data_IF_491326468847
#
_entry.id   IF_491326468847
#
_cell.length_a   1.000
_cell.length_b   1.000
_cell.length_c   1.000
_cell.angle_alpha   90.00
_cell.angle_beta   90.00
_cell.angle_gamma   90.00
#
_symmetry.space_group_name_H-M   'P 1'
#
loop_
_entity.id
_entity.type
_entity.pdbx_description
1 polymer ?
#
# COMPACT_ATOMS: atom_id res chain seq x y z
N UNK A 1 -49.28 -11.79 -7.48
CA UNK A 1 -47.90 -11.33 -8.64
C UNK A 1 -47.69 -10.24 -7.66
N UNK A 2 -46.73 -9.94 -7.26
CA UNK A 2 -45.90 -9.33 -6.60
C UNK A 2 -45.54 -8.06 -7.64
N UNK A 3 -46.36 -6.76 -7.70
CA UNK A 3 -45.36 -5.96 -8.84
C UNK A 3 -44.09 -6.34 -8.95
N UNK A 4 -43.06 -5.83 -9.70
CA UNK A 4 -41.68 -5.69 -9.74
C UNK A 4 -41.35 -4.05 -9.60
N UNK A 5 -40.80 -3.73 -8.36
CA UNK A 5 -40.84 -2.32 -8.03
C UNK A 5 -39.28 -1.63 -8.28
N UNK A 6 -39.16 -1.59 -10.04
CA UNK A 6 -38.16 -1.25 -10.54
C UNK A 6 -38.74 0.65 -10.97
N UNK A 7 -37.86 1.41 -10.49
CA UNK A 7 -38.54 2.77 -10.59
C UNK A 7 -36.95 2.92 -11.87
N UNK A 8 -37.48 3.36 -13.15
CA UNK A 8 -36.79 3.64 -14.31
C UNK A 8 -37.07 5.36 -14.21
N UNK A 9 -36.18 5.96 -14.65
CA UNK A 9 -35.79 7.28 -15.09
C UNK A 9 -34.88 7.36 -16.14
N UNK A 10 -34.92 8.76 -16.53
CA UNK A 10 -34.15 9.12 -18.08
C UNK A 10 -32.45 8.52 -17.86
N UNK A 11 -31.98 8.62 -16.68
CA UNK A 11 -30.39 8.05 -16.65
C UNK A 11 -30.28 7.39 -15.76
N UNK A 12 -31.45 6.66 -14.89
CA UNK A 12 -30.98 5.75 -13.94
C UNK A 12 -32.51 4.54 -13.78
N UNK A 13 -31.80 3.64 -12.86
CA UNK A 13 -32.85 2.42 -12.40
C UNK A 13 -32.51 1.89 -11.26
N UNK A 14 -33.77 2.43 -10.15
CA UNK A 14 -33.91 2.06 -8.55
C UNK A 14 -34.46 0.78 -8.32
N UNK A 15 -33.92 0.15 -7.64
CA UNK A 15 -34.20 -0.91 -6.25
C UNK A 15 -34.26 -1.01 -5.39
N UNK A 16 -35.42 -1.41 -4.79
CA UNK A 16 -36.36 -0.97 -3.67
C UNK A 16 -35.55 -1.58 -2.31
N UNK A 17 -34.94 -3.04 -2.63
CA UNK A 17 -34.64 -4.06 -1.47
C UNK A 17 -35.19 -4.68 -0.28
N UNK A 18 -36.43 -4.14 -0.62
CA UNK A 18 -37.48 -4.85 0.02
C UNK A 18 -38.01 -5.84 0.17
N UNK A 19 -37.55 -7.39 -0.42
CA UNK A 19 -37.85 -7.92 -1.08
C UNK A 19 -37.14 -9.28 0.02
N UNK A 20 -36.91 -10.97 -0.08
CA UNK A 20 -36.44 -11.72 0.24
C UNK A 20 -34.70 -11.37 -0.45
N UNK A 21 -33.58 -12.13 0.18
CA UNK A 21 -32.54 -11.85 -0.23
C UNK A 21 -32.58 -12.26 -2.02
N UNK A 22 -32.87 -13.49 -2.31
CA UNK A 22 -33.09 -13.75 -3.76
C UNK A 22 -33.73 -12.97 -4.60
N UNK A 23 -34.72 -12.68 -4.27
CA UNK A 23 -36.11 -12.01 -5.12
C UNK A 23 -35.31 -10.64 -5.16
N UNK A 24 -34.44 -9.59 -4.46
CA UNK A 24 -33.66 -8.53 -4.62
C UNK A 24 -32.17 -8.73 -5.22
N UNK A 25 -31.81 -9.86 -5.29
CA UNK A 25 -30.50 -10.13 -6.03
C UNK A 25 -31.23 -10.53 -7.38
N UNK A 26 -32.54 -10.87 -7.66
CA UNK A 26 -32.98 -11.01 -9.31
C UNK A 26 -33.77 -9.79 -9.60
N UNK A 27 -34.04 -8.94 -8.61
CA UNK A 27 -34.45 -7.55 -9.11
C UNK A 27 -33.08 -6.33 -9.64
N UNK A 28 -32.18 -6.76 -8.85
CA UNK A 28 -30.84 -5.92 -8.97
C UNK A 28 -29.92 -6.13 -10.59
N UNK A 29 -30.78 -7.78 -10.27
CA UNK A 29 -29.96 -8.38 -11.75
C UNK A 29 -31.02 -7.60 -13.04
N UNK A 30 -32.29 -7.62 -12.48
CA UNK A 30 -33.05 -7.26 -13.71
C UNK A 30 -33.01 -5.72 -13.91
N UNK A 31 -32.52 -5.08 -13.01
CA UNK A 31 -32.53 -3.47 -12.97
C UNK A 31 -31.06 -2.93 -13.70
N UNK A 32 -29.94 -3.85 -13.63
CA UNK A 32 -28.75 -3.62 -14.37
C UNK A 32 -28.72 -3.92 -15.93
N UNK A 33 -29.61 -4.75 -16.08
CA UNK A 33 -29.70 -5.07 -17.61
C UNK A 33 -30.66 -4.38 -18.36
N UNK A 34 -31.40 -3.74 -17.51
CA UNK A 34 -32.41 -2.45 -18.28
C UNK A 34 -31.59 -0.95 -18.34
N UNK A 35 -30.64 -1.13 -17.29
CA UNK A 35 -29.61 -0.26 -17.35
C UNK A 35 -28.78 0.25 -18.46
N UNK A 36 -28.00 -1.12 -18.91
CA UNK A 36 -26.94 -1.48 -19.94
C UNK A 36 -28.20 -1.24 -20.95
N UNK A 37 -29.05 -1.49 -21.19
CA UNK A 37 -29.84 -1.26 -22.49
C UNK A 37 -30.15 0.30 -22.83
N UNK A 38 -30.49 1.22 -21.73
CA UNK A 38 -30.68 2.58 -21.91
C UNK A 38 -29.42 3.51 -22.97
N UNK A 39 -30.11 4.26 -22.73
CA UNK A 39 -29.71 5.69 -23.98
C UNK A 39 -30.18 7.08 -22.85
N UNK A 40 -28.98 7.04 -22.00
CA UNK A 40 -29.54 8.08 -21.25
C UNK A 40 -29.55 9.42 -21.83
N UNK A 41 -30.41 10.03 -21.32
CA UNK A 41 -30.86 11.66 -22.08
C UNK A 41 -30.59 12.04 -23.49
N UNK A 42 -31.68 10.82 -24.44
CA UNK A 42 -31.41 10.24 -25.84
C UNK A 42 -30.10 10.36 -26.12
N UNK A 43 -28.82 10.02 -25.73
CA UNK A 43 -27.83 10.06 -26.60
C UNK A 43 -26.96 8.44 -25.81
N UNK A 44 -26.21 8.23 -26.57
CA UNK A 44 -25.06 7.34 -26.40
C UNK A 44 -24.46 7.15 -25.10
N UNK A 45 -24.12 6.22 -24.48
CA UNK A 45 -23.62 6.12 -22.90
C UNK A 45 -22.23 6.47 -23.08
N UNK A 46 -21.55 7.67 -22.48
CA UNK A 46 -20.52 8.34 -22.21
C UNK A 46 -19.79 8.90 -20.90
N UNK A 47 -18.55 8.89 -20.93
CA UNK A 47 -18.30 9.66 -19.30
C UNK A 47 -18.99 10.69 -19.00
N UNK A 48 -19.52 11.43 -19.76
CA UNK A 48 -20.19 12.71 -19.14
C UNK A 48 -21.89 12.05 -19.66
N UNK A 49 -22.21 11.34 -19.80
CA UNK A 49 -23.60 10.50 -20.40
C UNK A 49 -23.70 8.85 -19.46
N UNK A 50 -23.89 8.65 -18.26
CA UNK A 50 -23.79 7.77 -17.72
C UNK A 50 -25.36 7.26 -17.28
N UNK A 51 -25.40 5.64 -16.88
CA UNK A 51 -26.26 5.16 -15.64
C UNK A 51 -26.15 4.65 -15.12
N UNK A 52 -27.20 5.07 -13.87
CA UNK A 52 -26.87 4.78 -12.61
C UNK A 52 -27.79 3.52 -12.03
N UNK A 53 -27.65 2.60 -11.78
CA UNK A 53 -28.52 1.38 -10.70
C UNK A 53 -28.35 1.88 -9.68
N UNK A 54 -29.43 2.36 -8.69
CA UNK A 54 -29.76 2.93 -7.24
C UNK A 54 -29.73 1.89 -6.49
N UNK A 55 -29.20 1.40 -5.32
CA UNK A 55 -29.37 0.29 -4.97
C UNK A 55 -29.34 0.49 -3.67
N UNK A 56 -31.49 0.31 -3.46
CA UNK A 56 -31.79 1.00 -1.69
C UNK A 56 -30.88 -0.44 -0.77
N UNK A 57 -30.51 -0.16 0.56
CA UNK A 57 -30.02 -1.22 1.72
C UNK A 57 -30.85 -2.25 1.76
N UNK A 58 -30.10 -3.21 1.75
CA UNK A 58 -30.99 -4.77 2.05
C UNK A 58 -29.61 -5.91 1.80
N UNK A 59 -30.07 -7.28 2.22
CA UNK A 59 -29.69 -8.22 1.72
C UNK A 59 -29.91 -8.54 0.02
N UNK A 60 -28.93 -9.38 -0.29
CA UNK A 60 -29.11 -9.61 -1.80
C UNK A 60 -28.32 -10.95 -2.23
N UNK A 61 -29.15 -12.08 -2.97
CA UNK A 61 -28.10 -13.04 -2.91
C UNK A 61 -29.09 -13.23 -3.97
N UNK A 62 -27.70 -14.15 -4.70
CA UNK A 62 -27.84 -14.40 -6.54
C UNK A 62 -27.60 -15.84 -6.91
N UNK A 63 -28.07 -16.28 -8.23
CA UNK A 63 -28.25 -17.46 -8.59
C UNK A 63 -27.01 -17.79 -9.45
N UNK A 64 -25.90 -16.75 -9.81
CA UNK A 64 -25.11 -16.99 -10.38
C UNK A 64 -23.83 -15.48 -9.69
N UNK A 65 -23.01 -15.01 -10.75
CA UNK A 65 -22.13 -13.91 -10.23
C UNK A 65 -23.10 -12.84 -10.95
N UNK A 66 -23.01 -11.46 -9.97
CA UNK A 66 -23.63 -10.68 -10.38
C UNK A 66 -22.26 -9.65 -11.33
N UNK A 67 -22.60 -9.98 -12.55
CA UNK A 67 -21.82 -9.33 -13.62
C UNK A 67 -22.12 -7.91 -13.78
N UNK A 68 -20.87 -7.07 -13.78
CA UNK A 68 -21.10 -5.23 -13.82
C UNK A 68 -20.00 -5.16 -15.35
N UNK A 69 -20.87 -5.73 -16.13
CA UNK A 69 -19.64 -5.61 -17.57
C UNK A 69 -20.17 -4.77 -18.74
N UNK A 70 -20.97 -3.49 -18.73
CA UNK A 70 -20.93 -2.58 -19.76
C UNK A 70 -20.37 -1.33 -19.05
N UNK A 71 -19.79 -0.39 -19.76
CA UNK A 71 -18.71 0.60 -19.58
C UNK A 71 -20.21 1.78 -19.30
N UNK A 72 -19.82 2.37 -17.94
CA UNK A 72 -20.73 3.49 -17.71
C UNK A 72 -22.06 2.89 -17.70
N UNK A 73 -22.37 2.06 -17.23
CA UNK A 73 -23.15 1.55 -15.90
C UNK A 73 -22.56 1.69 -14.50
N UNK A 74 -23.05 2.46 -13.77
CA UNK A 74 -22.33 2.65 -11.95
C UNK A 74 -23.47 1.71 -11.13
N UNK A 75 -22.93 1.20 -10.38
CA UNK A 75 -23.86 0.75 -9.31
C UNK A 75 -23.75 1.21 -8.14
N UNK A 76 -24.61 1.60 -7.53
CA UNK A 76 -24.00 2.14 -6.42
C UNK A 76 -25.38 2.23 -5.08
N UNK A 77 -25.11 2.32 -4.46
CA UNK A 77 -25.81 2.35 -2.50
C UNK A 77 -26.22 3.47 -2.60
N UNK A 78 -28.08 3.60 -2.56
CA UNK A 78 -28.41 4.80 -2.02
C UNK A 78 -28.12 5.71 -1.18
N UNK A 79 -27.58 4.94 -0.02
CA UNK A 79 -27.23 5.83 1.09
C UNK A 79 -25.49 5.95 0.73
N UNK A 80 -24.62 5.69 0.17
CA UNK A 80 -23.43 5.30 -0.22
C UNK A 80 -22.78 4.72 0.59
N UNK A 81 -23.24 3.97 1.77
CA UNK A 81 -22.66 3.05 2.51
C UNK A 81 -22.62 2.22 2.38
N UNK A 82 -21.75 0.87 2.89
CA UNK A 82 -21.80 -0.71 2.22
C UNK A 82 -22.62 -1.12 2.78
N UNK A 83 -23.80 -0.84 2.48
CA UNK A 83 -24.87 -1.67 3.49
C UNK A 83 -26.12 -1.94 1.86
N UNK A 84 -25.68 -2.36 0.88
CA UNK A 84 -26.13 -3.33 -0.19
C UNK A 84 -24.96 -4.72 0.34
N UNK A 85 -25.99 -5.37 0.83
CA UNK A 85 -25.31 -6.52 1.38
C UNK A 85 -25.27 -7.96 0.63
N UNK A 86 -24.23 -8.44 0.11
CA UNK A 86 -24.63 -9.86 -1.26
C UNK A 86 -24.33 -11.09 -0.32
N UNK A 87 -24.73 -11.74 -0.47
CA UNK A 87 -24.96 -13.03 0.81
C UNK A 87 -25.05 -14.35 -0.33
N UNK A 88 -24.92 -15.36 0.56
CA UNK A 88 -24.70 -16.68 -0.03
C UNK A 88 -23.65 -16.95 -1.02
N UNK A 89 -23.81 -17.67 -2.07
CA UNK A 89 -22.23 -18.16 -2.99
C UNK A 89 -22.14 -17.99 -3.57
N UNK A 90 -22.53 -16.79 -4.46
CA UNK A 90 -22.02 -15.99 -6.13
C UNK A 90 -22.11 -14.36 -5.29
N UNK A 91 -20.69 -13.74 -5.79
CA UNK A 91 -20.51 -12.32 -5.63
C UNK A 91 -20.44 -11.81 -6.92
N UNK A 92 -20.46 -10.60 -6.72
CA UNK A 92 -20.06 -9.30 -7.78
C UNK A 92 -18.47 -9.85 -8.49
N UNK A 93 -18.72 -9.59 -10.08
CA UNK A 93 -17.83 -9.23 -10.68
C UNK A 93 -17.73 -7.88 -11.83
N UNK A 94 -16.41 -7.28 -11.18
CA UNK A 94 -16.95 -6.32 -12.02
C UNK A 94 -15.20 -6.30 -13.22
N UNK A 95 -16.26 -6.11 -14.46
CA UNK A 95 -15.45 -7.04 -15.64
C UNK A 95 -14.99 -5.44 -16.71
N UNK A 96 -16.19 -4.27 -16.63
CA UNK A 96 -16.07 -3.14 -17.47
C UNK A 96 -15.02 -2.29 -17.20
N UNK A 97 -14.31 -1.30 -17.27
CA UNK A 97 -13.86 -0.80 -17.26
C UNK A 97 -14.58 0.88 -17.54
N UNK A 98 -14.28 1.74 -16.25
CA UNK A 98 -14.89 3.05 -16.36
C UNK A 98 -16.67 3.24 -15.78
N UNK A 99 -16.88 2.19 -15.24
CA UNK A 99 -17.68 1.98 -13.90
C UNK A 99 -17.74 3.27 -12.66
N UNK A 100 -18.54 3.12 -12.10
CA UNK A 100 -18.28 3.62 -10.87
C UNK A 100 -19.31 2.68 -10.14
N UNK A 101 -18.81 1.78 -8.51
CA UNK A 101 -19.36 0.82 -7.56
C UNK A 101 -19.13 1.51 -6.46
N UNK A 102 -20.09 1.82 -5.72
CA UNK A 102 -20.29 2.32 -4.54
C UNK A 102 -21.14 1.92 -3.68
N UNK A 103 -20.80 1.23 -2.27
CA UNK A 103 -21.35 1.17 -1.40
C UNK A 103 -21.90 -0.69 -1.15
N UNK A 104 -21.07 -1.66 -1.47
CA UNK A 104 -21.06 -3.02 -1.54
C UNK A 104 -20.67 -3.78 -0.65
N UNK A 105 -21.12 -4.64 0.28
CA UNK A 105 -20.20 -5.71 0.97
C UNK A 105 -20.77 -7.04 0.32
N UNK A 106 -19.82 -7.36 0.09
CA UNK A 106 -19.86 -9.18 0.07
C UNK A 106 -19.26 -10.28 0.95
N UNK A 107 -19.65 -9.49 2.08
CA UNK A 107 -19.03 -10.03 3.38
C UNK A 107 -17.25 -10.51 3.34
N UNK A 108 -17.12 -12.19 3.43
CA UNK A 108 -16.16 -12.66 3.40
C UNK A 108 -16.25 -13.23 2.11
N UNK A 109 -16.99 -13.41 1.16
CA UNK A 109 -16.63 -13.54 -0.58
C UNK A 109 -15.74 -12.63 -0.91
N UNK A 110 -15.02 -12.91 -2.29
CA UNK A 110 -14.07 -12.23 -3.28
C UNK A 110 -15.08 -11.34 -3.89
N UNK A 111 -14.42 -10.03 -3.79
CA UNK A 111 -15.21 -8.95 -4.39
C UNK A 111 -14.10 -8.90 -5.42
N UNK A 112 -14.80 -9.54 -6.75
CA UNK A 112 -14.16 -9.55 -7.59
C UNK A 112 -14.11 -8.24 -9.24
N UNK A 113 -12.87 -8.09 -9.14
CA UNK A 113 -12.37 -7.24 -9.93
C UNK A 113 -11.89 -7.33 -10.88
N UNK A 114 -12.16 -7.27 -12.42
CA UNK A 114 -11.25 -7.40 -13.64
C UNK A 114 -9.76 -6.84 -13.33
N UNK A 115 -8.46 -7.63 -13.93
CA UNK A 115 -7.25 -6.80 -14.04
C UNK A 115 -7.50 -6.13 -15.09
N UNK A 116 -6.68 -4.64 -14.71
CA UNK A 116 -6.42 -3.58 -15.44
C UNK A 116 -7.69 -2.79 -16.06
N UNK A 117 -8.07 -2.08 -14.79
CA UNK A 117 -9.77 -1.57 -15.16
C UNK A 117 -8.89 0.07 -14.37
N UNK A 118 -8.53 1.01 -15.83
CA UNK A 118 -8.00 2.02 -14.95
C UNK A 118 -8.70 3.09 -14.62
N UNK A 119 -9.86 3.04 -15.02
CA UNK A 119 -10.64 3.95 -15.64
C UNK A 119 -12.04 3.69 -14.13
N UNK A 120 -12.19 2.52 -13.95
CA UNK A 120 -12.74 1.83 -12.59
C UNK A 120 -12.75 2.94 -11.31
N UNK A 121 -13.95 3.13 -10.91
CA UNK A 121 -13.57 3.64 -8.87
C UNK A 121 -14.32 2.64 -8.36
N UNK A 122 -14.08 2.46 -7.46
CA UNK A 122 -14.85 1.29 -6.08
C UNK A 122 -14.68 3.07 -4.84
N UNK A 123 -15.79 2.76 -4.53
CA UNK A 123 -16.11 3.60 -3.32
C UNK A 123 -16.81 2.86 -1.94
N UNK A 124 -16.58 3.02 -0.91
CA UNK A 124 -16.90 2.42 0.47
C UNK A 124 -17.56 0.89 0.04
N UNK A 125 -16.27 0.50 -0.37
CA UNK A 125 -17.11 -1.10 -1.08
C UNK A 125 -16.11 -2.55 0.27
N UNK A 126 -16.64 -3.37 0.59
CA UNK A 126 -15.95 -4.01 1.08
C UNK A 126 -15.96 -5.90 0.39
N UNK A 127 -14.68 -6.77 0.55
CA UNK A 127 -15.09 -7.54 0.44
C UNK A 127 -13.97 -8.39 1.36
N UNK A 128 -13.73 -9.97 0.98
CA UNK A 128 -13.53 -10.66 1.64
C UNK A 128 -11.89 -11.09 0.80
N UNK A 129 -11.00 -12.03 1.36
CA UNK A 129 -9.92 -12.60 0.98
C UNK A 129 -9.74 -12.63 -1.06
N UNK A 130 -8.66 -12.20 -1.40
CA UNK A 130 -8.74 -11.89 -2.38
C UNK A 130 -9.29 -10.88 -3.78
N UNK A 131 -10.00 -10.42 -2.79
CA UNK A 131 -10.71 -9.32 -3.31
C UNK A 131 -9.69 -7.95 -4.19
N UNK A 132 -10.61 -7.58 -5.01
CA UNK A 132 -10.11 -5.87 -5.47
C UNK A 132 -9.16 -6.34 -6.43
N UNK A 133 -9.19 -7.25 -7.30
CA UNK A 133 -8.09 -8.26 -8.51
C UNK A 133 -7.12 -8.65 -7.67
N UNK A 134 -7.17 -9.80 -6.21
CA UNK A 134 -6.23 -10.65 -6.23
C UNK A 134 -4.97 -11.41 -5.79
N UNK A 135 -5.22 -11.66 -7.67
CA UNK A 135 -4.00 -12.06 -8.43
C UNK A 135 -3.57 -11.34 -9.81
N UNK A 136 -4.31 -10.12 -9.75
CA UNK A 136 -4.01 -9.39 -10.81
C UNK A 136 -3.59 -7.93 -10.66
N UNK A 137 -4.48 -7.27 -11.80
CA UNK A 137 -3.96 -5.70 -11.77
C UNK A 137 -5.00 -4.50 -11.41
N UNK A 138 -4.56 -4.10 -10.27
CA UNK A 138 -5.10 -3.17 -9.26
C UNK A 138 -5.06 -1.63 -9.90
N UNK A 139 -5.74 -1.65 -10.95
CA UNK A 139 -4.66 -0.26 -11.41
C UNK A 139 -6.34 1.32 -11.64
N UNK A 140 -7.80 0.69 -10.60
CA UNK A 140 -8.73 1.54 -10.93
C UNK A 140 -8.38 2.89 -10.04
N UNK A 141 -9.52 3.34 -9.32
CA UNK A 141 -9.14 3.95 -8.15
C UNK A 141 -10.42 3.56 -6.73
N UNK A 142 -9.79 3.19 -5.93
CA UNK A 142 -10.39 2.46 -4.31
C UNK A 142 -10.15 3.76 -3.58
N UNK A 143 -11.24 4.04 -3.07
CA UNK A 143 -11.57 4.49 -2.09
C UNK A 143 -12.65 3.75 -0.97
N UNK A 144 -12.11 4.39 0.45
CA UNK A 144 -12.65 3.13 1.70
C UNK A 144 -13.18 2.03 1.21
N UNK A 145 -12.12 1.54 0.67
CA UNK A 145 -12.33 0.22 0.59
C UNK A 145 -11.62 -1.44 1.07
N UNK A 146 -11.98 -1.90 1.65
CA UNK A 146 -11.45 -2.82 2.95
C UNK A 146 -11.92 -4.34 1.72
N UNK A 147 -10.68 -5.12 2.02
CA UNK A 147 -9.84 -6.37 1.52
C UNK A 147 -9.61 -7.40 2.78
N UNK A 148 -9.57 -8.52 2.41
CA UNK A 148 -8.92 -9.49 3.32
C UNK A 148 -7.21 -9.58 2.91
N UNK A 149 -7.09 -11.28 2.90
CA UNK A 149 -5.55 -11.93 2.70
C UNK A 149 -5.63 -11.08 0.95
N UNK A 150 -4.56 -10.82 0.41
CA UNK A 150 -4.04 -10.84 -0.99
C UNK A 150 -5.28 -9.94 -1.64
N UNK A 151 -5.38 -9.03 -0.96
CA UNK A 151 -6.17 -8.16 -1.56
C UNK A 151 -5.51 -7.15 -2.62
N UNK A 152 -6.50 -6.38 -3.53
CA UNK A 152 -5.26 -5.07 -3.84
C UNK A 152 -4.76 -5.73 -4.79
N UNK A 153 -4.71 -6.28 -5.68
CA UNK A 153 -3.64 -6.94 -6.82
C UNK A 153 -2.57 -8.37 -5.87
N UNK A 154 -2.46 -8.45 -4.54
CA UNK A 154 -1.92 -9.85 -3.74
C UNK A 154 -0.85 -10.30 -4.69
N UNK A 155 -0.37 -10.80 -5.51
CA UNK A 155 0.91 -11.40 -5.95
C UNK A 155 1.00 -10.39 -7.49
N UNK A 156 0.05 -9.96 -7.68
CA UNK A 156 -0.04 -8.95 -8.75
C UNK A 156 0.74 -7.79 -8.94
N UNK A 157 -0.20 -6.67 -9.49
CA UNK A 157 0.21 -5.51 -9.25
C UNK A 157 -0.63 -4.37 -8.91
N UNK A 158 -0.48 -3.25 -7.80
CA UNK A 158 -1.17 -2.42 -7.61
C UNK A 158 -0.51 -1.06 -8.19
N UNK A 159 -1.19 -0.37 -8.86
CA UNK A 159 -0.76 0.50 -9.99
C UNK A 159 -1.89 1.91 -9.99
N UNK A 160 -2.91 1.74 -9.27
CA UNK A 160 -4.26 2.59 -8.67
C UNK A 160 -3.77 3.65 -8.29
N UNK A 161 -4.85 3.71 -7.79
CA UNK A 161 -5.18 4.81 -6.61
C UNK A 161 -5.97 4.60 -5.17
N UNK A 162 -5.67 4.85 -4.43
CA UNK A 162 -5.69 3.71 -3.28
C UNK A 162 -5.75 5.16 -2.35
N UNK A 163 -7.30 5.35 -1.58
CA UNK A 163 -7.09 5.99 -0.47
C UNK A 163 -7.97 5.91 0.44
N UNK A 164 -7.92 5.70 1.67
CA UNK A 164 -8.23 5.10 3.05
C UNK A 164 -8.87 3.81 3.13
N UNK A 165 -8.10 2.74 2.40
CA UNK A 165 -8.17 1.66 1.54
C UNK A 165 -7.50 0.83 3.19
N UNK A 166 -8.13 -0.31 3.37
CA UNK A 166 -7.66 -1.86 4.33
C UNK A 166 -7.71 -3.04 3.68
N UNK A 167 -6.35 -3.41 3.55
CA UNK A 167 -5.81 -4.55 2.94
C UNK A 167 -5.71 -5.62 4.61
N UNK A 168 -5.76 -7.12 4.71
CA UNK A 168 -5.13 -7.68 4.73
C UNK A 168 -3.54 -8.18 5.27
N UNK A 169 -3.17 -9.53 5.43
CA UNK A 169 -1.81 -10.09 4.80
C UNK A 169 -1.75 -10.02 3.83
N UNK A 170 -0.62 -9.77 2.76
CA UNK A 170 -0.14 -9.69 1.30
C UNK A 170 -0.75 -8.78 0.60
N UNK A 171 -1.72 -7.63 1.32
CA UNK A 171 -2.44 -7.04 0.66
C UNK A 171 -1.60 -5.71 -0.46
N UNK A 172 -1.79 -5.34 -1.38
CA UNK A 172 -2.01 -4.23 -2.07
C UNK A 172 -0.32 -4.54 -2.51
N UNK A 173 -0.51 -5.85 -3.67
CA UNK A 173 0.47 -6.71 -4.25
C UNK A 173 1.13 -7.08 -3.15
N UNK A 174 1.14 -7.66 -2.04
CA UNK A 174 2.40 -8.37 -1.55
C UNK A 174 3.22 -9.32 -1.84
N UNK A 175 3.40 -9.54 -3.04
CA UNK A 175 4.63 -10.71 -3.42
C UNK A 175 4.80 -9.81 -4.70
N UNK A 176 4.35 -8.68 -5.18
CA UNK A 176 4.48 -8.38 -6.27
C UNK A 176 5.04 -6.76 -6.73
N UNK A 177 4.30 -6.23 -7.57
CA UNK A 177 4.63 -4.79 -8.19
C UNK A 177 3.79 -4.01 -7.20
N UNK A 178 4.26 -2.55 -7.27
CA UNK A 178 3.64 -1.55 -6.26
C UNK A 178 4.14 -0.42 -6.63
N UNK A 179 3.13 0.26 -7.78
CA UNK A 179 3.72 1.40 -8.49
C UNK A 179 2.43 2.55 -8.61
N UNK A 180 1.79 2.23 -7.42
CA UNK A 180 0.49 3.08 -7.48
C UNK A 180 0.55 4.61 -6.36
N UNK A 181 -0.62 4.80 -6.17
CA UNK A 181 -0.68 6.29 -5.11
C UNK A 181 -1.83 5.69 -4.14
N UNK A 182 -0.98 5.51 -2.88
CA UNK A 182 -1.03 5.14 -1.55
C UNK A 182 -1.61 6.44 -0.33
N UNK A 183 -2.83 7.01 -0.14
CA UNK A 183 -3.19 7.46 1.11
C UNK A 183 -3.47 6.99 1.91
N UNK A 184 -3.22 7.09 3.05
CA UNK A 184 -4.10 6.54 4.28
C UNK A 184 -4.42 5.09 4.36
N UNK A 185 -3.39 4.23 4.11
CA UNK A 185 -3.75 2.86 3.38
C UNK A 185 -3.26 2.17 4.73
N UNK A 186 -3.81 0.89 5.09
CA UNK A 186 -3.36 -0.06 6.26
C UNK A 186 -3.30 -1.49 5.23
N UNK A 187 -2.24 -2.05 5.49
CA UNK A 187 -2.02 -3.65 5.09
C UNK A 187 -1.69 -4.06 6.20
N UNK A 188 -1.83 -5.46 6.29
CA UNK A 188 -1.30 -6.39 7.42
C UNK A 188 0.30 -7.01 7.00
N UNK A 189 0.90 -8.10 7.29
CA UNK A 189 2.62 -8.80 7.24
C UNK A 189 2.62 -8.20 5.42
N UNK A 190 3.48 -8.34 5.00
CA UNK A 190 4.05 -8.40 3.60
C UNK A 190 3.40 -7.95 2.87
N UNK A 191 2.53 -6.52 3.21
CA UNK A 191 1.74 -5.56 2.54
C UNK A 191 2.59 -4.32 1.49
N UNK A 192 1.89 -4.15 0.67
CA UNK A 192 2.72 -2.94 -0.37
C UNK A 192 4.09 -3.58 -0.97
N UNK A 193 3.91 -4.56 -1.82
CA UNK A 193 5.13 -5.32 -2.42
C UNK A 193 6.25 -5.95 -1.13
N UNK A 194 5.67 -6.31 -0.17
CA UNK A 194 6.50 -7.07 0.86
C UNK A 194 7.48 -7.98 0.36
N UNK A 195 7.49 -8.95 -0.41
CA UNK A 195 8.66 -9.67 -1.26
C UNK A 195 9.08 -9.53 -2.20
N UNK A 196 8.35 -7.83 -3.15
CA UNK A 196 8.36 -7.63 -4.25
C UNK A 196 8.93 -6.02 -4.33
N UNK A 197 8.38 -5.15 -5.14
CA UNK A 197 9.24 -3.97 -5.16
C UNK A 197 7.86 -3.14 -4.81
N UNK A 198 8.05 -1.67 -3.70
CA UNK A 198 7.57 -0.83 -3.54
C UNK A 198 8.23 0.37 -4.53
N UNK A 199 7.92 0.65 -5.21
CA UNK A 199 7.78 2.17 -6.21
C UNK A 199 7.31 2.78 -6.51
N UNK A 200 5.99 3.16 -5.71
CA UNK A 200 4.96 4.05 -5.62
C UNK A 200 4.91 5.04 -5.02
N UNK A 201 3.80 5.94 -4.71
CA UNK A 201 3.83 7.28 -3.95
C UNK A 201 2.79 6.90 -2.17
N UNK A 202 3.45 6.98 -1.46
CA UNK A 202 2.66 6.49 -0.08
C UNK A 202 3.10 7.16 1.02
N UNK A 203 1.80 7.62 1.15
CA UNK A 203 1.32 8.81 2.54
C UNK A 203 0.69 8.45 3.18
N UNK A 204 1.26 8.42 4.73
CA UNK A 204 -0.04 7.90 6.02
C UNK A 204 -0.28 6.59 6.04
N UNK A 205 0.67 5.54 5.52
CA UNK A 205 0.40 4.67 5.31
C UNK A 205 1.26 3.29 6.54
N UNK A 206 0.11 2.69 6.50
CA UNK A 206 0.86 1.48 7.53
C UNK A 206 0.61 0.14 6.59
N UNK A 207 1.99 -0.41 7.29
CA UNK A 207 2.45 -2.12 6.66
C UNK A 207 2.37 -2.67 7.79
N UNK A 208 2.35 -4.31 8.09
CA UNK A 208 2.69 -5.18 9.08
C UNK A 208 4.44 -5.13 9.40
N UNK A 209 4.74 -6.34 9.50
CA UNK A 209 6.20 -6.98 9.47
C UNK A 209 6.47 -7.01 7.94
N UNK A 210 7.72 -7.07 7.21
CA UNK A 210 7.90 -7.43 5.60
C UNK A 210 7.62 -6.52 4.97
N UNK A 211 6.77 -5.30 5.34
CA UNK A 211 5.71 -4.12 4.41
C UNK A 211 7.19 -3.58 3.28
N UNK A 212 5.70 -2.79 2.58
CA UNK A 212 6.72 -1.69 1.42
C UNK A 212 8.37 -2.39 0.54
N UNK A 213 8.14 -2.91 -0.25
CA UNK A 213 9.38 -3.57 -0.12
C UNK A 213 10.45 -4.46 0.71
N UNK A 214 9.46 -5.47 1.16
CA UNK A 214 10.45 -5.84 2.66
C UNK A 214 10.55 -7.07 1.87
N UNK A 215 10.87 -8.20 3.29
CA UNK A 215 11.00 -9.71 2.34
C UNK A 215 12.26 -9.70 1.81
N UNK A 216 13.38 -8.78 1.43
CA UNK A 216 14.13 -9.05 0.22
C UNK A 216 13.95 -8.14 -0.85
N UNK A 217 13.10 -7.81 -0.95
CA UNK A 217 12.42 -6.90 -1.84
C UNK A 217 13.24 -5.63 -2.31
N UNK A 218 12.83 -3.98 -2.92
CA UNK A 218 12.73 -3.24 -3.42
C UNK A 218 12.08 -1.99 -2.67
N UNK A 219 12.68 -1.14 -2.16
CA UNK A 219 11.56 -0.04 -1.64
C UNK A 219 12.66 1.52 -2.61
N UNK A 220 12.10 1.80 -3.51
CA UNK A 220 12.63 2.67 -4.40
C UNK A 220 11.71 3.82 -4.37
N UNK A 221 10.41 3.79 -4.04
CA UNK A 221 9.17 4.47 -4.43
C UNK A 221 9.87 5.97 -3.19
N UNK A 222 8.74 6.93 -3.21
CA UNK A 222 8.36 8.02 -1.79
C UNK A 222 7.36 8.01 -1.30
N UNK A 223 7.64 7.75 0.28
CA UNK A 223 7.30 7.41 1.42
C UNK A 223 7.72 8.61 2.09
N UNK A 224 6.20 9.32 2.58
CA UNK A 224 6.17 9.89 3.29
C UNK A 224 4.91 9.53 4.66
N UNK A 225 5.47 9.93 6.17
CA UNK A 225 4.94 9.79 7.32
C UNK A 225 4.56 7.93 7.46
N UNK A 226 5.34 6.76 6.89
CA UNK A 226 4.96 5.73 6.28
C UNK A 226 5.58 4.36 7.78
N UNK A 227 4.59 3.94 8.40
CA UNK A 227 5.14 3.03 9.34
C UNK A 227 5.57 1.56 8.77
N UNK A 228 5.91 0.89 9.11
CA UNK A 228 6.00 -0.63 8.57
C UNK A 228 6.72 -1.06 10.15
N UNK A 229 6.69 -2.24 10.13
CA UNK A 229 7.09 -3.42 11.26
C UNK A 229 8.42 -4.24 10.62
N UNK A 230 9.22 -4.69 12.11
CA UNK A 230 10.05 -5.66 11.59
C UNK A 230 10.79 -5.94 10.15
N UNK A 231 11.39 -5.46 9.43
CA UNK A 231 11.97 -5.88 7.63
C UNK A 231 11.77 -4.71 6.65
N UNK A 232 10.64 -4.29 6.85
CA UNK A 232 10.23 -3.28 5.96
C UNK A 232 11.20 -2.27 5.79
N UNK A 233 10.78 -1.90 4.24
CA UNK A 233 11.32 -0.33 3.57
C UNK A 233 13.27 -1.46 3.05
N UNK A 234 12.78 -2.30 1.99
CA UNK A 234 14.00 -2.87 2.02
C UNK A 234 13.83 -4.86 2.37
N UNK A 235 13.93 -4.45 3.42
CA UNK A 235 13.99 -5.40 4.52
C UNK A 235 15.13 -6.09 4.72
N UNK A 236 15.91 -7.09 5.16
CA UNK A 236 17.25 -7.84 5.79
C UNK A 236 18.13 -7.67 4.37
N UNK A 237 17.54 -8.02 3.20
CA UNK A 237 18.10 -8.56 2.04
C UNK A 237 18.10 -7.55 0.91
N UNK A 238 17.28 -6.69 0.89
CA UNK A 238 16.68 -5.67 -0.32
C UNK A 238 17.20 -4.35 0.08
N UNK A 239 16.77 -3.67 -1.32
CA UNK A 239 17.15 -2.50 -1.79
C UNK A 239 16.78 -1.10 -0.87
N UNK A 240 16.67 0.46 -0.22
CA UNK A 240 15.99 0.93 -0.03
C UNK A 240 16.56 2.14 -0.50
N UNK A 241 16.27 2.49 -2.05
CA UNK A 241 16.78 3.02 -2.83
C UNK A 241 16.36 4.77 -3.06
N UNK A 242 14.75 4.72 -2.54
CA UNK A 242 13.86 5.50 -2.70
C UNK A 242 14.06 6.88 -1.50
N UNK A 243 12.80 7.77 -1.62
CA UNK A 243 12.85 8.69 -0.64
C UNK A 243 12.38 8.51 0.44
N UNK A 244 12.45 9.06 1.77
CA UNK A 244 11.33 8.65 3.15
C UNK A 244 11.75 9.68 4.01
N UNK A 245 10.57 10.01 4.14
CA UNK A 245 10.34 11.40 5.07
C UNK A 245 9.40 10.54 6.00
N UNK A 246 9.82 11.41 7.22
CA UNK A 246 9.38 10.72 8.87
C UNK A 246 8.89 9.36 8.60
N UNK A 247 9.48 8.76 8.52
CA UNK A 247 8.98 7.14 8.15
C UNK A 247 9.84 6.11 9.46
N UNK A 248 8.87 5.35 10.26
CA UNK A 248 9.14 4.74 11.02
C UNK A 248 9.27 3.00 11.03
N UNK A 249 10.48 2.64 10.80
CA UNK A 249 10.34 0.85 10.63
C UNK A 249 11.06 0.56 12.45
N UNK A 250 10.52 -1.35 12.67
CA UNK A 250 11.61 -1.31 13.36
C UNK A 250 12.87 -2.51 13.18
N UNK A 251 12.86 -3.57 13.61
CA UNK A 251 14.24 -4.17 13.51
C UNK A 251 14.78 -4.30 12.24
N UNK A 252 16.21 -4.06 11.42
CA UNK A 252 16.26 -4.37 10.37
C UNK A 252 15.40 -3.74 9.00
N UNK A 253 14.55 -2.78 9.87
CA UNK A 253 14.21 -1.56 8.48
C UNK A 253 15.13 -0.96 7.70
N UNK A 254 15.02 -0.36 6.35
CA UNK A 254 15.80 0.35 5.76
C UNK A 254 16.47 -0.36 5.41
N UNK A 255 16.79 -1.31 4.35
CA UNK A 255 17.48 -2.30 4.00
C UNK A 255 18.40 -2.74 4.97
N UNK A 256 18.17 -3.47 6.11
CA UNK A 256 19.34 -4.17 7.72
C UNK A 256 20.50 -4.85 7.28
N UNK A 257 20.41 -5.47 6.19
CA UNK A 257 21.30 -6.10 5.77
C UNK A 257 22.25 -5.82 4.43
N UNK A 258 20.96 -5.44 3.67
CA UNK A 258 21.00 -4.75 2.38
C UNK A 258 21.74 -3.72 1.37
N UNK A 259 20.73 -2.88 0.59
CA UNK A 259 21.27 -1.57 0.12
C UNK A 259 20.36 -0.42 0.60
N UNK A 260 21.42 0.44 2.25
CA UNK A 260 20.34 1.70 2.02
C UNK A 260 21.19 2.75 1.39
N UNK A 261 20.88 3.18 -0.07
CA UNK A 261 21.05 4.37 -0.87
C UNK A 261 21.11 5.50 -1.37
N UNK A 262 19.25 5.16 -0.51
CA UNK A 262 18.43 6.60 -0.48
C UNK A 262 18.67 7.64 0.22
N UNK A 263 17.51 8.23 -0.11
CA UNK A 263 17.74 9.62 0.68
C UNK A 263 16.92 9.59 2.40
N UNK A 264 17.01 9.44 3.07
CA UNK A 264 16.54 9.83 4.55
C UNK A 264 15.96 11.06 5.26
N UNK A 265 15.03 11.57 5.37
CA UNK A 265 14.85 12.56 6.57
C UNK A 265 13.65 11.97 7.40
N UNK A 266 14.32 12.61 8.87
CA UNK A 266 13.96 12.28 10.33
C UNK A 266 13.31 10.54 9.84
N UNK A 267 13.98 9.99 9.58
CA UNK A 267 13.49 8.40 9.82
C UNK A 267 13.96 7.56 11.11
N UNK A 268 13.37 7.08 11.42
CA UNK A 268 13.68 6.21 12.96
C UNK A 268 13.57 4.88 12.61
N UNK A 269 14.69 4.10 12.77
CA UNK A 269 14.73 2.70 12.76
C UNK A 269 15.25 2.38 14.17
N UNK A 270 15.08 0.88 13.84
CA UNK A 270 15.09 -0.14 14.86
C UNK A 270 17.08 -0.22 14.79
N UNK A 271 17.29 -1.44 15.57
CA UNK A 271 18.19 -2.74 15.40
C UNK A 271 18.74 -2.85 14.28
N UNK A 272 19.99 -2.98 13.52
CA UNK A 272 20.55 -3.35 12.53
C UNK A 272 19.61 -2.62 11.31
N UNK A 273 19.05 -1.40 11.46
CA UNK A 273 18.86 -0.84 10.17
C UNK A 273 19.18 0.47 9.43
N UNK A 274 18.68 0.94 8.20
CA UNK A 274 19.88 1.90 7.50
C UNK A 274 20.96 0.85 7.20
N UNK A 275 20.82 -0.21 6.30
CA UNK A 275 22.19 -0.58 6.10
C UNK A 275 22.91 -1.50 7.10
N UNK A 276 22.35 -2.05 7.84
CA UNK A 276 22.82 -2.20 9.32
C UNK A 276 24.56 -3.06 9.09
N UNK A 277 23.79 -4.04 8.88
CA UNK A 277 24.94 -5.16 8.31
C UNK A 277 25.03 -5.71 6.67
N UNK A 278 24.49 -4.26 5.82
CA UNK A 278 25.09 -4.54 4.14
C UNK A 278 25.75 -2.89 4.36
N UNK A 279 24.97 -2.14 3.32
CA UNK A 279 26.01 -0.63 2.97
C UNK A 279 25.12 0.26 2.99
N UNK A 280 25.08 1.04 4.23
CA UNK A 280 24.84 2.50 4.28
C UNK A 280 25.44 3.77 3.34
N UNK A 281 24.87 3.82 1.85
CA UNK A 281 25.68 4.95 0.95
C UNK A 281 24.89 5.69 0.60
N UNK A 282 23.62 5.98 1.27
CA UNK A 282 22.48 6.97 0.84
C UNK A 282 22.95 8.34 1.62
N UNK A 283 22.25 9.33 1.86
CA UNK A 283 22.08 10.77 2.36
C UNK A 283 20.94 10.43 3.69
N UNK A 284 21.78 10.36 5.02
CA UNK A 284 20.49 10.60 6.30
C UNK A 284 20.71 11.90 6.75
N UNK A 285 19.43 12.49 6.75
CA UNK A 285 19.56 13.61 7.59
C UNK A 285 18.55 13.50 8.91
N UNK A 286 18.75 14.16 10.36
CA UNK A 286 18.00 13.81 11.47
C UNK A 286 17.33 11.86 11.45
N UNK A 287 18.23 11.55 11.13
CA UNK A 287 17.98 10.03 11.71
C UNK A 287 18.37 9.37 12.49
N UNK A 288 17.48 8.25 13.38
CA UNK A 288 17.75 7.58 14.49
C UNK A 288 17.83 6.00 14.17
N UNK A 289 18.83 5.27 14.28
CA UNK A 289 18.67 4.10 14.67
C UNK A 289 19.36 3.01 15.34
N UNK A 290 18.99 2.02 16.01
CA UNK A 290 19.39 0.99 17.25
C UNK A 290 20.81 0.74 17.21
N UNK A 291 21.07 -0.35 17.76
CA UNK A 291 22.53 -1.07 17.17
C UNK A 291 22.78 -1.22 16.04
N UNK A 292 23.96 -1.26 15.61
CA UNK A 292 24.38 -1.90 14.39
C UNK A 292 23.62 -1.37 13.37
N UNK A 293 23.17 0.10 13.13
CA UNK A 293 22.43 0.53 12.29
C UNK A 293 23.59 1.55 11.29
N UNK A 294 23.79 1.88 10.11
CA UNK A 294 23.90 3.20 9.28
C UNK A 294 25.24 2.10 9.06
N UNK A 295 24.85 1.30 8.34
CA UNK A 295 26.43 0.28 7.91
C UNK A 295 27.37 -0.63 9.07
N UNK A 296 26.57 -0.42 10.50
CA UNK A 296 27.00 -1.12 11.52
C UNK A 296 27.91 -1.86 11.97
N UNK A 297 27.63 -2.99 11.01
CA UNK A 297 28.34 -4.51 10.33
C UNK A 297 28.74 -4.50 9.12
N UNK A 298 28.98 -3.75 8.38
CA UNK A 298 29.30 -3.74 7.27
C UNK A 298 30.05 -2.45 6.72
N UNK A 299 29.47 -1.85 5.32
CA UNK A 299 29.95 -0.50 4.69
C UNK A 299 29.44 1.09 5.65
N UNK A 300 29.94 1.54 6.26
CA UNK A 300 29.49 2.82 6.24
C UNK A 300 30.04 3.93 5.05
N UNK A 301 29.23 4.90 3.64
CA UNK A 301 30.11 5.36 2.86
C UNK A 301 29.24 6.25 2.37
N UNK A 302 28.07 6.81 2.88
CA UNK A 302 27.05 7.91 2.81
C UNK A 302 27.50 9.65 3.28
N UNK A 303 26.30 10.05 3.29
CA UNK A 303 26.44 11.52 3.96
C UNK A 303 25.86 11.11 5.26
N UNK A 304 25.94 11.30 6.10
CA UNK A 304 25.22 11.22 7.77
C UNK A 304 25.34 12.42 8.18
N UNK A 305 24.30 13.50 8.28
CA UNK A 305 23.59 14.33 9.24
C UNK A 305 22.91 14.57 10.18
N UNK A 306 22.99 14.96 11.64
CA UNK A 306 22.65 14.76 12.58
C UNK A 306 22.12 13.31 12.93
N UNK A 307 22.99 12.27 12.64
CA UNK A 307 22.06 11.11 13.23
C UNK A 307 22.54 10.34 14.21
N UNK A 308 22.05 9.91 14.78
CA UNK A 308 21.79 8.79 15.92
C UNK A 308 21.93 7.51 15.93
N UNK A 309 23.04 6.82 16.13
CA UNK A 309 23.05 5.39 16.16
C UNK A 309 23.69 4.64 17.14
N UNK A 310 23.22 3.73 17.87
CA UNK A 310 23.50 2.64 19.08
C UNK A 310 24.99 2.38 19.02
N UNK A 311 24.96 1.23 20.22
CA UNK A 311 26.55 0.49 19.60
C UNK A 311 26.84 0.03 18.23
N UNK A 312 28.11 -0.08 17.92
CA UNK A 312 28.90 -0.69 17.04
C UNK A 312 27.80 -0.02 15.45
N UNK A 313 27.26 1.45 15.57
CA UNK A 313 26.53 1.72 14.49
C UNK A 313 28.33 2.49 13.74
N UNK A 314 27.61 2.49 12.28
CA UNK A 314 28.44 3.93 11.71
C UNK A 314 29.68 3.06 11.08
N UNK A 315 29.81 1.95 10.73
CA UNK A 315 30.76 0.70 10.30
C UNK A 315 31.26 0.36 11.75
N UNK A 316 31.09 0.44 12.86
CA UNK A 316 30.86 0.76 14.33
C UNK A 316 32.07 -1.07 14.63
N UNK A 317 31.47 -2.47 13.68
CA UNK A 317 31.62 -3.50 14.49
C UNK A 317 32.91 -4.23 14.21
N UNK A 318 33.18 -5.27 14.59
CA UNK A 318 34.73 -5.77 13.96
C UNK A 318 34.17 -6.63 12.75
N UNK A 319 34.75 -5.43 11.87
CA UNK A 319 34.74 -5.81 10.14
C UNK A 319 34.09 -5.06 9.49
N UNK A 320 33.20 -3.93 10.22
CA UNK A 320 32.83 -2.60 9.88
C UNK A 320 33.44 -1.65 9.21
N UNK A 321 33.43 -0.83 8.14
CA UNK A 321 34.03 0.30 7.42
C UNK A 321 33.70 1.66 7.53
N UNK A 322 34.29 2.41 8.06
CA UNK A 322 33.97 3.81 7.50
C UNK A 322 34.83 4.43 6.11
N UNK A 323 34.12 4.13 5.16
CA UNK A 323 34.68 4.52 4.35
C UNK A 323 35.01 5.72 3.85
N UNK A 324 36.09 5.68 3.09
CA UNK A 324 36.56 7.12 2.27
C UNK A 324 36.09 8.09 1.66
N UNK A 325 34.61 8.19 1.49
CA UNK A 325 33.56 8.68 0.50
C UNK A 325 32.65 9.01 2.02
N UNK A 326 32.95 8.52 3.04
CA UNK A 326 31.87 9.10 4.39
C UNK A 326 31.92 10.36 5.22
N UNK A 327 30.90 10.97 5.12
CA UNK A 327 31.06 12.44 5.90
C UNK A 327 29.89 12.10 6.95
N UNK A 328 30.34 11.99 8.44
CA UNK A 328 29.56 12.14 9.28
C UNK A 328 30.04 13.55 9.97
N UNK A 329 28.40 14.01 10.14
CA UNK A 329 28.54 15.30 10.69
C UNK A 329 27.31 15.79 11.77
N UNK A 330 27.83 16.00 13.29
CA UNK A 330 27.11 15.63 13.92
C UNK A 330 26.26 14.65 14.12
N UNK A 331 27.15 13.92 14.40
CA UNK A 331 26.55 12.36 14.55
C UNK A 331 26.72 12.18 16.29
N UNK A 332 26.13 10.73 16.54
CA UNK A 332 26.00 10.63 18.13
C UNK A 332 25.77 9.27 18.47
N UNK A 333 26.85 8.77 18.88
CA UNK A 333 26.85 7.03 19.09
C UNK A 333 26.25 7.02 20.36
N UNK A 334 24.94 6.70 20.60
CA UNK A 334 25.05 6.33 22.22
C UNK A 334 25.31 5.46 23.33
N UNK A 335 26.45 4.26 22.64
CA UNK A 335 26.88 3.49 23.42
C UNK A 335 27.93 2.94 22.41
N UNK A 336 29.48 3.22 23.02
CA UNK A 336 31.11 2.72 22.27
C UNK A 336 31.74 4.04 21.48
N UNK A 337 32.52 3.59 20.85
CA UNK A 337 33.19 4.91 20.32
C UNK A 337 33.54 4.65 18.72
N UNK A 338 33.72 5.59 17.99
CA UNK A 338 33.61 5.01 16.54
C UNK A 338 35.00 4.53 15.91
N UNK A 339 35.21 3.78 14.71
CA UNK A 339 35.74 3.76 14.59
C UNK A 339 36.69 4.52 13.36
N UNK A 340 37.96 4.16 13.50
CA UNK A 340 39.10 5.29 12.28
C UNK A 340 38.45 4.84 10.77
N UNK A 341 38.49 6.40 10.58
CA UNK A 341 38.09 6.55 8.94
C UNK A 341 39.01 5.99 8.14
N UNK A 342 38.75 5.59 7.45
CA UNK A 342 39.61 4.87 5.93
C UNK A 342 39.93 6.58 5.19
N UNK A 343 40.93 6.18 4.43
CA UNK A 343 41.67 7.92 4.18
C UNK A 343 40.56 8.47 3.10
N UNK A 344 40.52 9.75 3.58
CA UNK A 344 39.53 10.47 2.63
C UNK A 344 38.15 10.61 3.51
N UNK A 345 37.81 9.61 4.52
CA UNK A 345 36.67 10.17 5.27
C UNK A 345 36.72 11.07 6.06
N UNK A 346 35.26 11.06 6.50
CA UNK A 346 35.44 12.57 7.63
C UNK A 346 34.78 12.41 8.50
N UNK A 347 34.88 12.46 9.96
CA UNK A 347 33.99 12.88 11.10
C UNK A 347 33.91 14.26 11.46
N UNK A 348 33.11 15.32 11.66
CA UNK A 348 32.99 16.21 12.17
C UNK A 348 32.02 16.64 12.90
N UNK A 349 32.62 17.30 14.16
CA UNK A 349 31.41 17.44 15.31
C UNK A 349 30.72 16.02 15.95
N UNK A 350 31.21 15.57 15.88
CA UNK A 350 30.45 14.10 16.44
C UNK A 350 30.77 13.87 17.38
N UNK A 351 30.15 12.80 17.87
CA UNK A 351 30.59 12.28 19.89
C UNK A 351 30.18 10.91 19.96
N UNK A 352 31.23 10.15 20.65
CA UNK A 352 30.51 8.72 21.09
C UNK A 352 29.91 8.77 22.03
N UNK A 353 29.97 7.30 22.63
CA UNK A 353 28.69 7.40 23.69
C UNK A 353 29.49 7.18 24.80
N UNK A 354 30.57 8.37 25.20
CA UNK A 354 30.98 8.65 26.52
C UNK A 354 30.89 10.73 26.12
N UNK A 355 30.14 10.66 25.33
CA UNK A 355 30.53 12.44 25.16
C UNK A 355 32.05 12.94 24.41
N UNK A 356 32.55 11.97 24.20
CA UNK A 356 33.80 12.63 23.43
C UNK A 356 33.70 13.41 22.23
N UNK A 357 34.56 14.28 21.63
CA UNK A 357 34.16 14.62 20.53
C UNK A 357 35.38 13.61 19.30
N UNK A 358 34.58 13.30 18.64
CA UNK A 358 35.25 12.26 17.22
C UNK A 358 35.71 13.39 15.78
N UNK A 359 36.51 13.75 16.00
CA UNK A 359 36.58 15.07 14.76
C UNK A 359 38.14 14.16 13.98
N UNK A 360 37.91 13.11 12.58
CA UNK A 360 38.60 12.89 12.02
C UNK A 360 38.30 13.27 10.60
N UNK A 361 39.54 13.53 9.64
CA UNK A 361 39.96 13.63 8.39
C UNK A 361 39.84 14.97 8.84
#
# INVERSE_FOLDING_TARGET
MRKSLINIGTNYVHVMGTKTALENGAELKAAYVAGAAMTPNGNAKSSTNRVTVIVSPGDYEFTSEFAIDTPFVDVVSLTGNADVVILGAFTINVSANNVFVKGIDVLALEFKVGSNLPLTTLENCKGGDYSFAGGGIASGTFNYCTGGYGSFGGEGTASGTFDNCKGGIYSFAGGGIVSGTFNYCTGGYGSFGGDGTASGTFTNCTGGESSFGGGGGGASGTFNNCIGGYGSFGGYYGTASGTFNYCIGEYFSFAGGGEASGTFNNCIGGHGSFGGEGTASGDFYNCKGGNYSFGGGGTASGTFNNCIGGEFSFGGSSGGVLAATVRLKYCKLTVGTFTTVTAGGKTRYCLDGNDDANNQG
#
